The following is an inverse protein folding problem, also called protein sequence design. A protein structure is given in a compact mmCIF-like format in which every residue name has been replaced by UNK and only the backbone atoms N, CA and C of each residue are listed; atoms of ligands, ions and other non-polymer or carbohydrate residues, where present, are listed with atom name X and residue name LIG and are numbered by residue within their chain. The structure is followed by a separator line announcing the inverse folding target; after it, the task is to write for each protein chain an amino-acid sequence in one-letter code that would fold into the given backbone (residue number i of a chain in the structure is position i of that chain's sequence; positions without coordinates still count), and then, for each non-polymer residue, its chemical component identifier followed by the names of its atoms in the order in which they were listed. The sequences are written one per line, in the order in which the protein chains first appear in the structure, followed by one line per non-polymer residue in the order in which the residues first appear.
data_IF_631692107470
#
_entry.id   IF_631692107470
#
_cell.length_a   1.000
_cell.length_b   1.000
_cell.length_c   1.000
_cell.angle_alpha   90.00
_cell.angle_beta   90.00
_cell.angle_gamma   90.00
#
_symmetry.space_group_name_H-M   'P 1'
#
loop_
_entity.id
_entity.type
_entity.pdbx_description
1 polymer ?
#
# COMPACT_ATOMS: atom_id res chain seq x y z
N UNK A 1 8.23 -8.68 32.23
CA UNK A 1 6.99 -7.67 31.63
C UNK A 1 6.66 -6.44 32.12
N UNK A 2 6.76 -6.01 30.79
CA UNK A 2 6.39 -4.15 30.90
C UNK A 2 5.34 -3.60 31.38
N UNK A 3 5.85 -3.03 32.50
CA UNK A 3 4.46 -2.25 33.67
C UNK A 3 4.81 -0.94 33.87
N UNK A 4 5.54 -0.04 32.70
CA UNK A 4 5.93 1.14 32.72
C UNK A 4 5.50 1.59 31.43
N UNK A 5 4.92 3.02 31.63
CA UNK A 5 4.67 3.57 30.66
C UNK A 5 5.37 4.50 29.81
N UNK A 6 6.65 4.43 30.95
CA UNK A 6 8.00 5.21 30.27
C UNK A 6 9.12 3.75 29.22
N UNK A 7 8.49 2.84 29.79
CA UNK A 7 9.47 1.83 28.26
C UNK A 7 9.90 2.64 27.32
N UNK A 8 11.26 2.56 27.16
CA UNK A 8 11.47 2.75 25.63
C UNK A 8 10.63 1.82 24.64
N UNK A 9 10.43 0.71 24.61
CA UNK A 9 9.51 -0.42 23.45
C UNK A 9 8.00 0.61 22.94
N UNK A 10 7.91 1.27 24.32
CA UNK A 10 6.01 1.83 23.99
C UNK A 10 6.39 2.96 23.59
N UNK A 11 7.67 3.89 24.01
CA UNK A 11 7.90 5.10 23.34
C UNK A 11 8.05 5.19 21.96
N UNK A 12 9.11 3.66 21.63
CA UNK A 12 9.39 3.77 20.23
C UNK A 12 7.78 3.87 19.35
N UNK A 13 7.11 2.72 19.91
CA UNK A 13 5.61 2.12 18.91
C UNK A 13 4.84 3.53 18.96
N UNK A 14 4.65 4.42 20.36
CA UNK A 14 4.19 5.61 19.90
C UNK A 14 4.95 6.75 18.56
N UNK A 15 5.93 6.85 18.54
CA UNK A 15 6.74 7.53 17.48
C UNK A 15 6.59 7.34 16.36
N UNK A 16 6.39 5.45 16.29
CA UNK A 16 6.38 4.99 14.50
C UNK A 16 5.03 5.01 14.39
N UNK A 17 3.82 5.40 14.85
CA UNK A 17 2.70 5.99 13.79
C UNK A 17 2.55 7.52 13.19
N UNK A 18 3.81 7.96 13.54
CA UNK A 18 4.36 9.49 12.70
C UNK A 18 4.91 9.08 11.92
N UNK A 19 4.82 9.65 10.28
CA UNK A 19 5.87 8.93 9.24
C UNK A 19 6.87 9.56 9.28
N UNK A 20 7.16 10.80 9.78
CA UNK A 20 8.82 11.18 9.96
C UNK A 20 9.59 10.76 10.53
N UNK A 21 9.16 9.49 11.78
CA UNK A 21 9.70 8.66 12.51
C UNK A 21 10.42 7.35 12.31
N UNK A 22 9.20 6.64 11.27
CA UNK A 22 9.30 5.61 10.27
C UNK A 22 10.47 6.21 9.45
N UNK A 23 10.16 7.08 9.11
CA UNK A 23 11.15 7.04 7.84
C UNK A 23 13.01 7.74 8.59
N UNK A 24 13.02 8.37 9.67
CA UNK A 24 14.26 8.42 10.14
C UNK A 24 14.95 7.07 11.14
N UNK A 25 13.70 6.30 11.90
CA UNK A 25 14.11 4.91 12.09
C UNK A 25 14.35 3.64 11.16
N UNK A 26 13.98 3.82 9.98
CA UNK A 26 13.86 3.07 9.35
C UNK A 26 13.09 1.76 9.51
N UNK A 27 11.84 2.05 10.92
CA UNK A 27 11.14 1.29 11.46
C UNK A 27 9.55 1.36 10.84
N UNK A 28 8.68 0.24 11.49
CA UNK A 28 7.26 0.30 11.13
C UNK A 28 6.87 -0.40 12.41
N UNK A 29 6.08 -0.17 12.88
CA UNK A 29 5.02 -1.07 13.95
C UNK A 29 4.03 -1.68 12.91
N UNK A 30 3.17 -2.54 13.27
CA UNK A 30 2.15 -3.62 13.00
C UNK A 30 1.72 -3.67 13.75
N UNK A 31 0.14 -3.92 14.23
CA UNK A 31 -1.21 -4.02 14.86
C UNK A 31 -1.84 -5.19 14.38
N UNK A 32 -2.08 -6.28 15.51
CA UNK A 32 -3.08 -7.10 15.37
C UNK A 32 -1.68 -8.77 14.98
N UNK A 33 -2.91 -9.89 15.41
CA UNK A 33 -2.24 -11.28 15.50
C UNK A 33 -1.78 -11.35 13.53
N UNK A 34 -2.78 -11.44 12.80
CA UNK A 34 -2.98 -11.40 11.48
C UNK A 34 -1.90 -10.41 10.80
N UNK A 35 -1.59 -9.47 11.16
CA UNK A 35 -0.28 -8.68 10.42
C UNK A 35 1.03 -9.44 10.76
N UNK A 36 0.98 -9.90 12.09
CA UNK A 36 2.57 -10.70 12.41
C UNK A 36 2.32 -11.23 11.97
N UNK A 37 1.71 -12.76 11.69
CA UNK A 37 1.88 -13.88 10.85
C UNK A 37 1.86 -13.48 9.53
N UNK A 38 1.47 -12.54 8.74
CA UNK A 38 1.56 -12.27 7.48
C UNK A 38 2.79 -11.78 7.23
N UNK A 39 3.92 -11.36 7.77
CA UNK A 39 5.25 -10.83 8.15
C UNK A 39 5.90 -12.66 7.93
N UNK A 40 5.67 -13.15 9.07
CA UNK A 40 6.58 -14.63 9.39
C UNK A 40 6.25 -15.50 7.89
N UNK A 41 4.90 -15.47 7.35
CA UNK A 41 4.88 -16.40 6.14
C UNK A 41 5.39 -15.85 5.23
N UNK A 42 5.85 -14.37 5.27
CA UNK A 42 6.91 -13.91 4.29
C UNK A 42 8.26 -14.21 4.62
N UNK A 43 8.55 -14.94 5.70
CA UNK A 43 9.95 -14.57 6.35
C UNK A 43 10.39 -13.58 6.98
N UNK A 44 10.31 -13.01 7.30
CA UNK A 44 9.96 -11.52 7.87
C UNK A 44 10.28 -11.26 9.38
N UNK A 45 11.25 -11.63 9.91
CA UNK A 45 10.87 -11.61 11.70
C UNK A 45 11.08 -9.97 12.23
N UNK A 46 10.28 -10.04 13.23
CA UNK A 46 9.74 -8.93 14.27
C UNK A 46 11.24 -8.67 14.96
N UNK A 47 11.45 -7.21 14.75
CA UNK A 47 12.86 -6.79 15.45
C UNK A 47 12.31 -6.83 17.28
N UNK A 48 11.04 -6.71 17.15
CA UNK A 48 10.89 -6.19 18.46
C UNK A 48 8.97 -6.99 18.30
N UNK A 49 8.66 -7.88 19.39
CA UNK A 49 7.19 -8.35 19.45
C UNK A 49 6.45 -8.07 21.06
N UNK A 50 5.41 -6.95 20.99
CA UNK A 50 5.02 -7.32 22.57
C UNK A 50 3.95 -7.79 22.50
N UNK A 51 3.95 -8.48 23.14
CA UNK A 51 1.99 -9.23 23.33
C UNK A 51 2.05 -8.99 25.12
N UNK A 52 0.59 -8.74 24.75
CA UNK A 52 -0.77 -8.15 25.89
C UNK A 52 -0.40 -9.70 26.58
N UNK A 53 -0.27 -9.87 28.25
CA UNK A 53 -0.36 -10.57 29.23
C UNK A 53 1.04 -11.50 29.37
N UNK A 54 1.75 -11.22 28.22
CA UNK A 54 2.99 -12.22 28.22
C UNK A 54 4.47 -11.23 28.41
N UNK A 55 4.87 -10.13 27.59
CA UNK A 55 5.48 -9.28 28.54
C UNK A 55 5.43 -7.74 28.57
N UNK A 56 4.34 -7.58 27.82
CA UNK A 56 4.09 -6.16 28.52
C UNK A 56 2.19 -6.41 29.28
N UNK A 57 1.76 -5.18 29.94
CA UNK A 57 0.80 -5.11 30.76
C UNK A 57 -0.19 -4.67 29.64
N UNK A 58 -1.90 -5.13 29.45
CA UNK A 58 -2.31 -5.38 28.01
C UNK A 58 -2.83 -4.04 28.29
N UNK A 59 -3.37 -3.41 29.45
CA UNK A 59 -3.28 -1.90 29.58
C UNK A 59 -2.79 -0.95 28.75
N UNK A 60 -1.42 -1.26 29.22
CA UNK A 60 -0.23 -0.25 28.51
C UNK A 60 0.01 -0.44 27.05
N UNK A 61 -0.56 -1.75 26.52
CA UNK A 61 -0.31 -2.17 24.92
C UNK A 61 -1.41 -1.11 24.35
N UNK A 62 -2.81 -1.24 24.81
CA UNK A 62 -3.55 -0.60 24.59
C UNK A 62 -3.84 0.82 24.41
N UNK A 63 -2.79 1.56 24.91
CA UNK A 63 -2.56 2.90 24.95
C UNK A 63 -1.63 3.38 23.82
N UNK A 64 -0.94 2.34 23.39
CA UNK A 64 -0.17 2.71 22.08
C UNK A 64 -0.60 2.47 20.96
N UNK A 65 -1.32 1.77 21.06
CA UNK A 65 -2.70 1.45 20.01
C UNK A 65 -3.23 2.03 19.06
N UNK A 66 -3.27 2.24 17.65
CA UNK A 66 -4.13 3.60 17.30
C UNK A 66 -5.37 2.50 16.45
N UNK A 67 -5.30 1.34 16.64
CA UNK A 67 -6.80 0.89 16.36
C UNK A 67 -7.63 0.57 17.33
N UNK A 68 -9.11 1.15 16.81
CA UNK A 68 -10.51 1.30 18.00
C UNK A 68 -10.57 0.15 18.66
N UNK A 69 -9.63 -1.59 18.64
CA UNK A 69 -10.18 -2.55 19.14
C UNK A 69 -8.92 -2.78 20.07
N UNK A 70 -7.76 -2.52 20.91
CA UNK A 70 -6.88 -3.16 21.35
C UNK A 70 -6.33 -4.55 20.72
N UNK A 71 -5.23 -4.61 20.06
CA UNK A 71 -4.57 -5.79 19.79
C UNK A 71 -3.89 -6.30 20.92
N UNK A 72 -4.14 -7.66 20.41
CA UNK A 72 -3.22 -8.18 21.63
C UNK A 72 -1.53 -8.64 21.44
N UNK A 73 -1.46 -8.31 19.99
CA UNK A 73 -0.01 -8.03 19.58
C UNK A 73 0.32 -6.95 18.81
N UNK A 74 1.78 -6.40 19.08
CA UNK A 74 2.06 -5.65 18.36
C UNK A 74 3.57 -5.65 17.92
N UNK A 75 4.12 -5.91 16.97
CA UNK A 75 5.23 -6.23 16.34
C UNK A 75 6.21 -4.75 15.67
N UNK A 76 7.17 -4.93 15.72
CA UNK A 76 8.49 -3.51 15.13
C UNK A 76 8.92 -4.55 13.99
N UNK A 77 8.84 -3.80 12.97
CA UNK A 77 9.64 -4.32 11.59
C UNK A 77 10.55 -3.14 11.27
N UNK A 78 11.38 -3.54 10.38
CA UNK A 78 12.25 -2.62 9.27
C UNK A 78 11.73 -2.85 8.08
N UNK A 79 11.80 -1.69 7.11
CA UNK A 79 11.78 -0.98 6.19
C UNK A 79 12.89 -1.67 5.20
N UNK A 80 13.66 -1.97 5.40
CA UNK A 80 14.75 -2.44 4.48
C UNK A 80 14.43 -4.33 4.41
N UNK A 81 13.68 -4.99 5.10
CA UNK A 81 12.86 -6.23 4.81
C UNK A 81 11.77 -6.44 3.96
N UNK A 82 11.51 -4.99 3.59
CA UNK A 82 10.05 -5.10 2.39
C UNK A 82 10.58 -5.29 1.11
N UNK A 83 9.67 -5.79 0.07
CA UNK A 83 10.17 -6.16 -1.14
C UNK A 83 10.67 -4.59 -1.32
N UNK A 84 11.40 -4.87 -2.80
CA UNK A 84 11.51 -3.52 -3.14
C UNK A 84 11.91 -3.57 -4.73
N UNK A 85 11.58 -2.65 -5.92
CA UNK A 85 11.70 -2.60 -6.70
C UNK A 85 10.68 -2.83 -7.85
N UNK A 86 10.96 -2.59 -9.15
CA UNK A 86 9.43 -2.87 -9.36
C UNK A 86 9.86 -4.64 -10.56
N UNK A 87 10.31 -6.24 -10.12
CA UNK A 87 10.30 -7.09 -10.17
C UNK A 87 9.64 -7.56 -11.10
N UNK A 88 8.10 -6.75 -11.13
CA UNK A 88 7.31 -7.82 -11.81
C UNK A 88 7.24 -6.79 -13.43
N UNK A 89 6.34 -6.67 -14.91
CA UNK A 89 6.24 -6.46 -15.80
C UNK A 89 5.03 -5.69 -15.67
N UNK A 90 3.95 -5.57 -15.11
CA UNK A 90 2.54 -5.04 -14.11
C UNK A 90 2.15 -4.90 -13.34
N UNK A 91 1.83 -3.51 -13.46
CA UNK A 91 1.38 -2.84 -11.70
C UNK A 91 0.91 -1.77 -11.83
N UNK A 92 0.88 -0.76 -10.45
CA UNK A 92 0.27 0.20 -10.32
C UNK A 92 1.02 1.28 -9.79
N UNK A 93 1.13 2.56 -10.74
CA UNK A 93 2.06 3.75 -10.24
C UNK A 93 1.06 5.12 -9.86
N UNK A 94 1.11 5.21 -8.61
CA UNK A 94 0.40 5.97 -7.97
C UNK A 94 0.86 7.57 -7.64
N UNK A 95 -0.07 8.27 -8.31
CA UNK A 95 0.60 9.46 -8.34
C UNK A 95 -0.31 10.43 -7.31
N UNK A 96 0.14 11.05 -5.91
CA UNK A 96 -0.81 12.10 -5.10
C UNK A 96 -1.30 11.04 -4.37
N UNK A 97 -1.71 10.00 -4.24
CA UNK A 97 -2.68 9.09 -3.90
C UNK A 97 -2.73 9.50 -2.23
N UNK A 98 -3.53 10.31 -1.46
CA UNK A 98 -3.21 10.67 -0.18
C UNK A 98 -4.25 10.01 0.79
N UNK A 99 -4.79 9.21 0.76
CA UNK A 99 -6.14 8.10 1.16
C UNK A 99 -5.11 6.90 1.84
N UNK A 100 -4.66 6.61 3.35
CA UNK A 100 -3.59 5.54 3.36
C UNK A 100 -4.54 4.48 2.68
N UNK A 101 -5.96 4.22 3.29
CA UNK A 101 -6.70 3.23 2.71
C UNK A 101 -6.81 2.15 1.75
N UNK A 102 -6.87 3.94 0.45
CA UNK A 102 -6.11 3.10 -0.72
C UNK A 102 -5.50 2.80 -1.08
N UNK A 103 -4.22 3.39 -1.15
CA UNK A 103 -2.75 2.86 -0.89
C UNK A 103 -2.68 1.47 -0.29
N UNK A 104 -3.20 1.05 0.87
CA UNK A 104 -3.27 -0.39 1.33
C UNK A 104 -4.29 -0.95 0.09
N UNK A 105 -5.43 -1.02 0.09
CA UNK A 105 -6.28 -1.66 -0.57
C UNK A 105 -5.49 -1.78 -2.31
N UNK A 106 -4.84 -1.23 -2.85
CA UNK A 106 -4.31 -1.07 -4.20
C UNK A 106 -2.85 -2.35 -3.48
N UNK A 107 -2.31 -2.10 -2.45
CA UNK A 107 -1.34 -2.87 -2.44
C UNK A 107 -2.44 -4.11 -2.41
N UNK A 108 -3.25 -4.55 -1.61
CA UNK A 108 -4.10 -5.84 -1.29
C UNK A 108 -4.63 -6.54 -2.62
N UNK A 109 -5.11 -5.42 -3.70
CA UNK A 109 -5.61 -6.27 -5.25
C UNK A 109 -4.22 -6.58 -6.09
N UNK A 110 -3.21 -5.82 -5.57
CA UNK A 110 -1.97 -5.86 -6.31
C UNK A 110 -0.97 -7.76 -5.73
N UNK A 111 -1.32 -7.71 -4.40
CA UNK A 111 -1.38 -9.72 -4.07
C UNK A 111 -2.03 -10.13 -3.96
N UNK A 112 -3.68 -9.99 -4.34
CA UNK A 112 -4.74 -10.73 -5.19
C UNK A 112 -4.70 -11.16 -6.57
N UNK A 113 -4.50 -10.31 -7.29
CA UNK A 113 -4.36 -10.30 -8.95
C UNK A 113 -3.05 -10.52 -9.55
N UNK A 114 -2.06 -10.46 -8.50
CA UNK A 114 -0.90 -10.07 -9.68
C UNK A 114 -0.22 -12.08 -9.96
N UNK A 115 1.16 -11.95 -10.25
CA UNK A 115 2.10 -11.24 -9.65
C UNK A 115 2.29 -9.53 -10.72
N UNK A 116 2.50 -8.85 -9.26
CA UNK A 116 2.57 -7.02 -9.86
C UNK A 116 3.29 -6.34 -8.14
N UNK A 117 3.69 -4.91 -9.19
CA UNK A 117 4.20 -4.03 -7.85
C UNK A 117 3.47 -2.61 -7.60
N UNK A 118 3.87 -1.94 -6.74
CA UNK A 118 3.16 -0.64 -6.68
C UNK A 118 4.19 0.44 -6.25
N UNK A 119 4.19 1.24 -7.35
CA UNK A 119 4.93 2.59 -7.63
C UNK A 119 4.39 3.81 -6.74
N UNK A 120 4.82 4.21 -5.88
CA UNK A 120 4.29 5.73 -5.54
C UNK A 120 5.26 7.01 -5.55
N UNK A 121 4.44 7.88 -5.82
CA UNK A 121 5.28 9.41 -5.88
C UNK A 121 5.28 9.95 -4.47
N UNK A 122 5.79 11.07 -4.74
CA UNK A 122 6.26 12.09 -3.56
C UNK A 122 4.31 12.56 -3.41
N UNK A 123 4.25 12.43 -2.13
CA UNK A 123 2.65 12.93 -1.70
C UNK A 123 1.54 11.47 -1.39
N UNK A 124 2.35 10.41 -2.00
CA UNK A 124 1.25 9.23 -1.31
C UNK A 124 1.54 8.85 -0.08
N UNK A 125 0.15 8.39 0.16
CA UNK A 125 0.23 8.03 1.95
C UNK A 125 1.25 7.00 2.01
N UNK A 126 1.91 6.96 3.35
CA UNK A 126 2.77 5.75 3.37
C UNK A 126 2.45 4.66 3.31
N UNK A 127 2.60 3.70 2.56
CA UNK A 127 2.26 2.20 2.91
C UNK A 127 3.07 1.77 4.50
N UNK A 128 3.51 1.86 5.12
CA UNK A 128 3.70 1.35 6.45
C UNK A 128 3.31 2.28 7.39
N UNK A 129 2.33 2.94 7.30
CA UNK A 129 1.31 3.89 8.09
C UNK A 129 0.42 3.04 8.75
N UNK A 130 0.22 3.59 9.59
CA UNK A 130 -1.19 2.04 10.58
C UNK A 130 -2.60 1.82 9.42
N UNK A 131 -2.60 2.54 9.21
CA UNK A 131 -3.77 2.80 8.44
C UNK A 131 -3.71 1.86 6.89
N UNK A 132 -2.81 1.96 6.43
CA UNK A 132 -2.20 1.65 4.93
C UNK A 132 -2.39 0.22 5.19
N UNK A 133 -1.19 0.23 6.55
CA UNK A 133 -0.76 -1.88 7.05
C UNK A 133 -2.11 -2.42 7.07
N UNK A 134 -3.18 -2.08 7.95
CA UNK A 134 -4.22 -2.73 7.85
C UNK A 134 -5.51 -2.51 6.74
N UNK A 135 -5.32 -1.74 6.10
CA UNK A 135 -6.34 -1.82 5.03
C UNK A 135 -5.10 -3.05 3.59
N UNK A 136 -4.10 -3.14 3.85
CA UNK A 136 -3.14 -4.15 2.87
C UNK A 136 -3.06 -5.59 3.59
N UNK A 137 -3.62 -5.48 4.66
CA UNK A 137 -3.61 -6.70 5.04
C UNK A 137 -2.84 -8.11 5.03
N UNK A 138 -1.46 -7.19 4.97
CA UNK A 138 -0.48 -8.60 4.84
C UNK A 138 0.14 -8.31 3.37
N UNK A 139 -0.77 -7.70 2.20
CA UNK A 139 0.23 -7.81 1.19
C UNK A 139 1.29 -6.99 1.13
N UNK A 140 2.05 -6.16 2.10
CA UNK A 140 2.87 -4.91 1.97
C UNK A 140 4.25 -5.71 2.07
N UNK A 141 3.92 -7.10 2.75
CA UNK A 141 4.95 -8.51 3.02
C UNK A 141 5.30 -8.91 1.30
N UNK A 142 4.77 -8.48 0.55
CA UNK A 142 4.59 -10.22 -0.67
C UNK A 142 4.42 -8.81 -1.81
N UNK A 143 3.98 -7.54 -2.14
CA UNK A 143 4.30 -6.83 -3.30
C UNK A 143 4.97 -5.87 -2.92
N UNK A 144 6.15 -6.32 -4.26
CA UNK A 144 7.38 -5.18 -4.44
C UNK A 144 6.69 -3.63 -4.14
N UNK A 145 7.52 -2.79 -3.68
CA UNK A 145 7.39 -1.04 -4.04
C UNK A 145 8.81 -0.13 -4.14
N UNK A 146 7.93 0.42 -5.42
CA UNK A 146 8.92 1.77 -5.88
C UNK A 146 8.96 2.82 -5.71
N UNK A 147 9.85 3.71 -5.88
CA UNK A 147 9.59 4.84 -6.34
C UNK A 147 8.78 5.04 -7.69
N UNK A 148 7.76 6.16 -7.65
CA UNK A 148 6.70 6.11 -9.14
C UNK A 148 7.95 6.46 -10.42
N UNK A 149 8.82 7.15 -10.26
CA UNK A 149 9.95 6.90 -11.63
C UNK A 149 10.49 5.96 -11.96
N UNK A 150 10.83 4.71 -11.05
CA UNK A 150 11.20 3.33 -11.08
C UNK A 150 10.21 2.39 -12.00
N UNK A 151 8.99 3.11 -12.05
CA UNK A 151 8.04 1.88 -12.62
C UNK A 151 8.46 1.64 -14.04
N UNK A 152 8.28 0.37 -14.82
CA UNK A 152 8.61 0.16 -16.16
C UNK A 152 7.54 0.66 -16.65
N UNK A 153 7.41 0.87 -17.86
CA UNK A 153 6.59 1.00 -19.33
C UNK A 153 6.33 -0.02 -19.96
N UNK A 154 4.86 -0.05 -20.70
CA UNK A 154 4.65 1.49 -20.90
C UNK A 154 3.40 1.32 -19.91
N UNK A 155 3.23 3.10 -19.58
CA UNK A 155 2.54 3.79 -18.98
C UNK A 155 1.25 3.74 -19.13
N UNK A 156 0.40 3.47 -18.36
CA UNK A 156 -0.90 3.56 -19.15
C UNK A 156 -1.97 4.61 -18.39
N UNK A 157 -2.04 5.30 -18.58
CA UNK A 157 -3.22 6.84 -17.48
C UNK A 157 -4.73 6.15 -17.36
N UNK A 158 -4.66 5.84 -15.93
CA UNK A 158 -6.52 5.59 -16.32
C UNK A 158 -7.23 6.86 -15.86
N UNK A 159 -7.49 7.26 -16.82
CA UNK A 159 -8.91 8.33 -16.88
C UNK A 159 -10.10 8.19 -17.09
N UNK A 160 -11.09 8.99 -16.17
CA UNK A 160 -12.32 8.79 -15.95
C UNK A 160 -13.03 8.90 -17.29
N UNK A 161 -12.62 9.70 -18.62
CA UNK A 161 -13.32 9.65 -19.94
C UNK A 161 -12.00 9.71 -21.10
N UNK A 162 -11.96 9.99 -22.09
CA UNK A 162 -11.35 10.19 -23.51
C UNK A 162 -10.34 9.34 -23.80
N UNK A 163 -9.68 8.26 -22.46
CA UNK A 163 -9.04 6.95 -22.72
C UNK A 163 -9.99 5.78 -23.87
N UNK A 164 -8.75 4.80 -24.11
CA UNK A 164 -9.50 3.54 -25.06
C UNK A 164 -10.32 2.80 -23.99
N UNK A 165 -11.47 2.15 -24.22
CA UNK A 165 -11.77 0.92 -23.04
C UNK A 165 -10.40 0.21 -22.64
N UNK A 166 -10.57 0.27 -21.33
CA UNK A 166 -9.89 -0.76 -20.89
C UNK A 166 -9.30 -1.94 -20.92
N UNK A 167 -10.42 -2.55 -21.74
CA UNK A 167 -11.03 -3.69 -22.13
C UNK A 167 -10.20 -4.27 -23.47
N UNK A 168 -9.79 -3.44 -24.09
CA UNK A 168 -9.22 -3.20 -25.36
C UNK A 168 -8.18 -2.90 -25.21
N UNK A 169 -7.02 -2.40 -24.32
CA UNK A 169 -5.69 -2.66 -24.26
C UNK A 169 -5.47 -3.69 -24.59
N UNK A 170 -3.82 -3.66 -25.36
CA UNK A 170 -3.36 -4.67 -25.91
C UNK A 170 -2.77 -6.28 -25.44
N UNK A 171 -2.81 -7.14 -25.75
CA UNK A 171 -2.99 -8.34 -26.01
C UNK A 171 -1.89 -8.87 -24.66
N UNK A 172 -0.70 -8.43 -24.30
CA UNK A 172 -0.17 -8.94 -23.41
C UNK A 172 -0.38 -8.28 -22.12
N UNK A 173 -1.56 -7.71 -21.33
CA UNK A 173 -1.92 -7.48 -20.27
C UNK A 173 -0.52 -6.73 -19.56
N UNK A 174 0.61 -6.73 -20.05
CA UNK A 174 1.75 -6.12 -19.45
C UNK A 174 2.07 -4.51 -19.47
N UNK A 175 1.77 -3.26 -18.65
CA UNK A 175 1.51 -2.51 -18.50
C UNK A 175 1.71 -1.51 -16.77
N UNK A 176 2.25 -0.62 -16.78
CA UNK A 176 2.00 -0.09 -15.37
C UNK A 176 1.17 0.67 -15.76
N UNK A 177 -0.09 0.61 -14.76
CA UNK A 177 -1.38 1.81 -14.62
C UNK A 177 -1.37 2.53 -14.09
N UNK A 178 -1.47 3.84 -14.69
CA UNK A 178 -1.34 4.92 -13.64
C UNK A 178 -2.16 5.67 -13.08
N UNK A 179 -2.37 6.17 -11.76
CA UNK A 179 -3.45 6.38 -11.16
C UNK A 179 -3.45 7.91 -10.49
N UNK A 180 -3.86 8.21 -10.57
CA UNK A 180 -3.92 9.64 -9.99
C UNK A 180 -4.62 10.04 -8.50
N UNK A 181 -4.43 11.44 -8.24
CA UNK A 181 -5.31 11.43 -6.63
C UNK A 181 -6.53 11.51 -6.80
N UNK A 182 -7.54 11.71 -5.64
CA UNK A 182 -9.19 11.27 -5.74
C UNK A 182 -9.63 12.18 -6.41
N UNK A 183 -9.38 13.50 -5.59
CA UNK A 183 -9.73 14.65 -5.99
C UNK A 183 -8.90 15.47 -7.92
N UNK A 184 -8.47 16.04 -7.71
CA UNK A 184 -7.01 16.25 -8.86
C UNK A 184 -7.18 15.63 -9.97
N UNK A 185 -6.90 14.08 -10.18
CA UNK A 185 -6.66 13.32 -11.14
C UNK A 185 -4.97 13.06 -11.07
N UNK A 186 -4.89 12.56 -12.40
CA UNK A 186 -3.58 12.87 -12.98
C UNK A 186 -3.16 14.26 -13.90
N UNK A 187 -2.17 14.86 -13.37
CA UNK A 187 -1.94 16.19 -14.04
C UNK A 187 -1.35 16.18 -15.65
N UNK A 188 -1.68 17.16 -15.83
CA UNK A 188 -1.00 17.14 -17.84
C UNK A 188 -0.05 16.94 -18.35
N UNK A 189 1.01 17.08 -17.31
CA UNK A 189 2.75 16.72 -17.54
C UNK A 189 2.82 15.18 -17.11
N UNK A 190 1.78 14.57 -16.51
CA UNK A 190 2.08 12.73 -16.25
C UNK A 190 1.51 12.77 -17.21
N UNK A 191 -0.23 12.82 -17.33
CA UNK A 191 -0.58 12.48 -18.64
C UNK A 191 0.19 12.55 -19.99
N UNK A 192 1.11 13.31 -20.25
CA UNK A 192 1.94 13.54 -21.39
C UNK A 192 3.11 12.61 -21.59
N UNK A 193 3.33 12.08 -20.26
CA UNK A 193 4.34 11.37 -20.33
C UNK A 193 3.82 9.87 -20.67
N UNK A 194 2.23 9.55 -20.57
CA UNK A 194 1.58 8.05 -20.81
C UNK A 194 1.76 7.66 -22.23
N UNK A 195 2.32 6.72 -22.06
CA UNK A 195 2.04 6.17 -23.72
C UNK A 195 0.98 5.81 -23.70
N UNK A 196 0.04 5.27 -23.19
CA UNK A 196 -1.87 5.14 -23.66
C UNK A 196 -2.56 6.05 -22.67
N UNK A 197 -3.75 6.11 -22.86
CA UNK A 197 -5.09 6.48 -22.47
C UNK A 197 -5.57 5.41 -21.53
N UNK A 198 -6.13 4.84 -20.55
CA UNK A 198 -7.75 4.04 -20.51
C UNK A 198 -8.99 4.34 -19.86
N UNK A 199 -9.88 4.18 -19.88
CA UNK A 199 -10.81 4.44 -19.13
C UNK A 199 -11.86 3.12 -19.21
N UNK A 200 -12.25 3.41 -17.98
CA UNK A 200 -13.11 2.16 -17.29
C UNK A 200 -14.47 2.53 -17.74
N UNK A 201 -15.34 1.98 -18.53
CA UNK A 201 -16.61 2.35 -19.27
C UNK A 201 -17.71 2.61 -17.89
N UNK A 202 -18.39 3.50 -17.53
CA UNK A 202 -19.09 3.89 -16.31
C UNK A 202 -20.26 4.35 -16.72
N UNK A 203 -21.17 4.39 -16.15
CA UNK A 203 -22.59 4.36 -16.68
C UNK A 203 -22.67 5.86 -16.51
N UNK A 204 -23.76 6.81 -17.25
CA UNK A 204 -23.89 8.40 -17.65
C UNK A 204 -23.71 8.88 -16.64
N UNK A 205 -24.71 8.31 -15.23
CA UNK A 205 -24.14 9.49 -14.24
C UNK A 205 -23.68 9.40 -13.40
N UNK A 206 -22.33 8.21 -13.83
CA UNK A 206 -20.79 8.42 -12.38
C UNK A 206 -19.95 9.29 -12.79
N UNK A 207 -19.24 10.03 -12.73
CA UNK A 207 -18.04 10.74 -12.54
C UNK A 207 -17.32 10.03 -12.68
N UNK A 208 -16.91 9.49 -11.91
CA UNK A 208 -15.53 8.71 -11.20
C UNK A 208 -15.76 7.51 -10.35
N UNK A 209 -14.42 6.80 -10.47
CA UNK A 209 -14.48 5.56 -9.61
C UNK A 209 -13.45 5.97 -8.27
N UNK A 210 -13.83 5.29 -7.55
CA UNK A 210 -12.85 5.48 -6.08
C UNK A 210 -11.06 4.82 -6.87
N UNK A 211 -10.33 5.49 -6.36
CA UNK A 211 -8.93 5.17 -7.36
C UNK A 211 -8.46 3.25 -6.90
N UNK A 212 -8.95 3.02 -5.81
CA UNK A 212 -8.66 1.62 -5.17
C UNK A 212 -9.14 0.80 -5.98
N UNK A 213 -10.63 1.34 -6.31
CA UNK A 213 -11.50 0.35 -7.30
C UNK A 213 -10.73 0.11 -8.64
N UNK A 214 -10.42 1.86 -9.26
CA UNK A 214 -10.48 1.57 -10.47
C UNK A 214 -8.75 0.40 -10.85
N UNK A 215 -7.51 1.07 -9.63
CA UNK A 215 -6.57 0.18 -10.15
C UNK A 215 -7.08 -1.26 -9.74
N UNK A 216 -7.58 -1.94 -8.83
CA UNK A 216 -8.24 -3.28 -9.13
C UNK A 216 -8.42 -3.50 -10.10
N UNK A 217 -10.04 -2.87 -11.02
CA UNK A 217 -10.01 -3.29 -12.24
C UNK A 217 -9.07 -3.27 -13.26
N UNK A 218 -8.02 -2.55 -13.12
CA UNK A 218 -6.90 -2.65 -13.83
C UNK A 218 -6.14 -3.64 -14.17
N UNK A 219 -5.87 -4.55 -12.80
CA UNK A 219 -5.07 -5.54 -12.05
C UNK A 219 -5.88 -6.64 -12.63
N UNK A 220 -6.92 -6.83 -12.56
CA UNK A 220 -7.89 -7.54 -13.00
C UNK A 220 -8.29 -7.92 -14.56
N UNK A 221 -8.22 -6.99 -15.29
CA UNK A 221 -8.51 -7.03 -16.90
C UNK A 221 -6.83 -7.47 -17.16
N UNK A 222 -5.86 -6.81 -16.66
CA UNK A 222 -4.37 -7.27 -16.89
C UNK A 222 -4.27 -9.01 -16.49
N UNK A 223 -4.45 -9.32 -15.29
CA UNK A 223 -4.42 -10.46 -15.09
C UNK A 223 -5.21 -11.97 -16.11
N UNK A 224 -6.12 -11.61 -16.31
CA UNK A 224 -6.92 -12.03 -17.38
C UNK A 224 -6.41 -12.50 -19.09
N UNK A 225 -5.39 -11.78 -18.87
CA UNK A 225 -4.63 -11.96 -20.39
C UNK A 225 -2.92 -12.11 -20.36
N UNK A 226 -2.82 -12.87 -18.74
CA UNK A 226 -0.96 -13.28 -18.43
C UNK A 226 -1.13 -14.92 -18.67
#
# INVERSE_FOLDING_TARGET
MITSRQNAMLKLVRKLAERRWRDKLGLFAVEGEDLVEAARAAAIEPVELLVAGENVEPALLAEVSSAAHPPRVIGVFRRADLLVGPTQDTGLALWRVGDPGNVGALLRAADALGPAFVALSEGCADPTGPKALRASAGAIYRVPTCAFEESPRPWVALVPRGGAPLAELGPDGRATFVLGAEREGLPGEVLAECDERATIPLSPTAESLNVAMAGTIALYEASRRS
#
